data_IF_241219332565
#
_entry.id   IF_241219332565
#
_cell.length_a   1.000
_cell.length_b   1.000
_cell.length_c   1.000
_cell.angle_alpha   90.00
_cell.angle_beta   90.00
_cell.angle_gamma   90.00
#
_symmetry.space_group_name_H-M   'P 1'
#
loop_
_entity.id
_entity.type
_entity.pdbx_description
1 polymer ?
#
# COMPACT_ATOMS: atom_id res chain seq x y z
N UNK A 1 9.84 -2.99 12.95
CA UNK A 1 9.29 -2.59 11.81
C UNK A 1 8.04 -2.01 12.07
N UNK A 2 7.96 -0.39 11.74
CA UNK A 2 6.56 0.30 12.04
C UNK A 2 5.36 -0.36 10.64
N UNK A 3 4.25 -0.81 10.40
CA UNK A 3 3.31 -0.94 9.79
C UNK A 3 3.81 0.08 8.74
N UNK A 4 4.00 1.54 8.32
CA UNK A 4 4.52 2.52 7.22
C UNK A 4 6.04 1.63 6.45
N UNK A 5 6.93 1.24 7.48
CA UNK A 5 8.27 0.47 6.79
C UNK A 5 7.42 -0.14 6.15
N UNK A 6 7.18 -1.56 6.58
CA UNK A 6 6.30 -2.50 5.71
C UNK A 6 5.83 -1.99 4.62
N UNK A 7 4.86 -1.24 4.72
CA UNK A 7 3.73 -0.66 3.27
C UNK A 7 5.37 -0.47 2.18
N UNK A 8 6.05 0.69 2.68
CA UNK A 8 7.13 0.90 2.23
C UNK A 8 7.56 -0.12 0.97
N UNK A 9 7.88 -1.34 1.96
CA UNK A 9 8.72 -1.98 1.20
C UNK A 9 8.24 -2.57 0.17
N UNK A 10 6.52 -3.03 0.34
CA UNK A 10 5.60 -3.55 -0.13
C UNK A 10 5.92 -2.79 -2.00
N UNK A 11 5.32 -1.43 -1.41
CA UNK A 11 5.56 -0.36 -2.54
C UNK A 11 6.76 -0.44 -3.78
N UNK A 12 7.90 -0.36 -2.43
CA UNK A 12 9.35 -0.33 -3.56
C UNK A 12 9.84 -1.65 -4.29
N UNK A 13 9.28 -3.01 -3.44
CA UNK A 13 9.44 -4.24 -4.22
C UNK A 13 9.01 -4.14 -5.54
N UNK A 14 6.91 -3.59 -5.31
CA UNK A 14 6.14 -3.68 -6.65
C UNK A 14 6.40 -2.90 -7.50
N UNK A 15 6.62 -1.93 -7.22
CA UNK A 15 7.07 -0.55 -8.34
C UNK A 15 8.28 -0.08 -8.60
N UNK A 16 9.10 -0.95 -7.94
CA UNK A 16 11.09 -1.14 -8.70
C UNK A 16 11.33 0.24 -8.25
N UNK A 17 10.99 0.83 -7.38
CA UNK A 17 11.31 2.01 -6.52
C UNK A 17 11.93 2.48 -5.57
N UNK A 18 13.13 3.36 -5.08
CA UNK A 18 13.26 3.27 -3.97
C UNK A 18 12.22 4.88 -3.41
N UNK A 19 11.58 4.56 -2.34
CA UNK A 19 10.52 5.45 -1.60
C UNK A 19 11.27 5.42 -0.01
N UNK A 20 12.26 6.63 0.45
CA UNK A 20 12.83 7.11 1.38
C UNK A 20 11.66 7.66 2.78
N UNK A 21 12.30 6.79 4.01
CA UNK A 21 11.46 7.53 5.06
C UNK A 21 10.71 8.98 5.02
N UNK A 22 9.29 9.14 5.01
CA UNK A 22 9.00 10.80 5.21
C UNK A 22 8.67 11.02 3.74
N UNK A 23 9.02 10.39 2.69
CA UNK A 23 8.61 10.43 1.16
C UNK A 23 6.93 10.20 0.95
N UNK A 24 5.62 11.03 1.28
CA UNK A 24 4.69 10.63 0.52
C UNK A 24 4.32 10.01 -0.46
N UNK A 25 4.37 8.49 -1.36
CA UNK A 25 3.99 8.11 -2.18
C UNK A 25 2.84 8.22 -2.59
N UNK A 26 1.97 8.58 -3.62
CA UNK A 26 0.52 8.84 -4.37
C UNK A 26 0.63 8.06 -5.36
N UNK A 27 -0.44 7.89 -5.58
CA UNK A 27 -0.73 7.36 -6.90
C UNK A 27 -0.60 7.96 -8.15
N UNK A 28 -0.68 9.68 -7.97
CA UNK A 28 -1.05 10.44 -8.96
C UNK A 28 0.68 10.34 -9.01
N UNK A 29 1.48 10.62 -8.60
CA UNK A 29 2.72 11.01 -8.48
C UNK A 29 3.74 10.27 -8.59
N UNK A 30 2.97 8.60 -8.59
CA UNK A 30 3.92 7.38 -9.11
C UNK A 30 3.74 6.68 -10.48
N UNK A 31 4.32 7.33 -11.41
CA UNK A 31 3.41 6.67 -13.13
C UNK A 31 3.78 4.98 -12.74
N UNK A 32 4.60 4.64 -12.06
CA UNK A 32 4.65 3.12 -12.19
C UNK A 32 3.57 2.58 -11.47
N UNK A 33 2.63 3.42 -10.69
CA UNK A 33 1.17 2.65 -9.67
C UNK A 33 0.58 2.84 -10.80
N UNK A 34 0.40 2.35 -11.77
CA UNK A 34 -0.51 1.74 -12.74
C UNK A 34 -2.01 0.76 -12.16
N UNK A 35 -3.08 0.51 -12.58
CA UNK A 35 -4.13 -0.28 -12.45
C UNK A 35 -3.79 -1.56 -12.11
N UNK A 36 -2.63 -2.35 -12.86
CA UNK A 36 -2.21 -3.60 -12.48
C UNK A 36 -1.51 -3.90 -11.19
N UNK A 37 -0.70 -2.45 -10.95
CA UNK A 37 0.54 -2.55 -10.01
C UNK A 37 -0.22 -1.89 -9.30
N UNK A 38 -1.65 -1.20 -8.63
CA UNK A 38 -2.65 -1.14 -8.06
C UNK A 38 -2.73 -2.73 -7.04
N UNK A 39 -3.37 -3.58 -7.74
CA UNK A 39 -4.03 -4.75 -7.80
C UNK A 39 -2.81 -5.63 -7.11
N UNK A 40 -1.38 -5.56 -7.37
CA UNK A 40 -0.31 -6.15 -6.96
C UNK A 40 -0.43 -5.57 -5.52
N UNK A 41 -0.02 -4.75 -5.56
CA UNK A 41 0.44 -3.88 -4.07
C UNK A 41 -0.92 -4.51 -3.17
N UNK A 42 -1.94 -4.34 -3.32
CA UNK A 42 -3.15 -4.27 -2.55
C UNK A 42 -3.38 -6.18 -1.97
N UNK A 43 -2.75 -6.69 -3.20
CA UNK A 43 -2.62 -8.63 -2.36
C UNK A 43 -1.46 -8.62 -1.72
N UNK A 44 -0.40 -7.75 -2.02
CA UNK A 44 0.93 -7.81 -1.14
C UNK A 44 0.67 -7.45 -0.13
N UNK A 45 -0.10 -6.66 0.22
CA UNK A 45 -0.40 -5.69 1.81
C UNK A 45 -1.38 -7.09 2.55
N UNK A 46 -2.31 -7.46 1.96
CA UNK A 46 -3.37 -8.59 2.06
C UNK A 46 -2.25 -9.52 2.52
N UNK A 47 -1.59 -10.06 1.99
CA UNK A 47 -0.76 -11.52 2.44
C UNK A 47 0.31 -11.42 3.57
N UNK A 48 0.68 -10.21 3.60
CA UNK A 48 1.55 -9.31 4.27
C UNK A 48 1.38 -9.17 5.61
N UNK A 49 0.15 -8.61 5.70
CA UNK A 49 -0.80 -8.35 7.27
C UNK A 49 -1.83 -9.52 7.61
N UNK A 50 -2.59 -10.31 6.58
CA UNK A 50 -3.16 -11.30 6.97
C UNK A 50 -4.70 -10.63 6.84
N UNK A 51 -4.68 -9.47 6.16
CA UNK A 51 -6.11 -9.40 5.88
C UNK A 51 -6.46 -9.00 5.05
N UNK A 52 -8.03 -8.87 4.59
CA UNK A 52 -8.76 -8.66 3.34
C UNK A 52 -9.05 -7.65 3.12
N UNK A 53 -8.95 -7.04 2.26
CA UNK A 53 -9.50 -5.44 1.90
C UNK A 53 -10.69 -5.47 0.65
N UNK A 54 -12.21 -4.81 1.21
CA UNK A 54 -13.11 -4.77 0.43
C UNK A 54 -12.55 -4.40 -1.09
N UNK A 55 -13.02 -4.59 -1.99
CA UNK A 55 -13.15 -3.60 -3.27
C UNK A 55 -13.39 -1.95 -3.02
N UNK A 56 -14.46 -1.69 -2.44
CA UNK A 56 -14.78 -0.50 -2.09
C UNK A 56 -13.48 0.22 -1.25
N UNK A 57 -12.49 -0.53 -0.71
CA UNK A 57 -11.24 -0.35 0.25
C UNK A 57 -10.69 0.07 -0.59
N UNK A 58 -10.27 -0.69 -1.71
CA UNK A 58 -9.12 -1.07 -2.97
C UNK A 58 -8.98 0.43 -3.84
N UNK A 59 -10.61 0.45 -3.83
CA UNK A 59 -10.70 1.49 -4.64
C UNK A 59 -10.23 3.18 -3.79
N UNK A 60 -10.64 2.98 -2.46
CA UNK A 60 -10.07 4.35 -1.90
C UNK A 60 -8.70 4.20 -1.70
N UNK A 61 -7.59 3.61 -1.79
CA UNK A 61 -6.29 3.23 -1.89
C UNK A 61 -5.97 4.22 -3.04
N UNK A 62 -5.07 5.46 -2.75
CA UNK A 62 -4.81 6.32 -3.00
C UNK A 62 -3.30 6.84 -3.08
N UNK A 63 -2.75 6.26 -2.03
CA UNK A 63 -1.57 6.58 -1.61
C UNK A 63 -1.23 5.75 -0.01
N UNK A 64 0.53 5.75 -0.06
CA UNK A 64 1.06 4.72 1.03
C UNK A 64 0.28 4.99 2.56
N UNK A 65 -0.02 6.20 2.70
CA UNK A 65 -0.85 6.49 4.11
C UNK A 65 -2.45 5.75 3.91
N UNK A 66 -2.56 6.15 2.88
CA UNK A 66 -4.31 5.20 2.93
C UNK A 66 -4.04 3.49 3.21
N UNK A 67 -2.65 3.13 2.67
CA UNK A 67 -2.54 1.94 2.55
C UNK A 67 -2.29 1.30 3.78
N UNK A 68 -1.27 2.61 5.01
CA UNK A 68 -1.48 2.23 6.45
C UNK A 68 -2.65 2.39 7.09
N UNK A 69 -3.20 3.57 6.94
CA UNK A 69 -4.97 3.49 7.65
C UNK A 69 -5.94 2.36 7.19
N UNK A 70 -5.68 1.47 6.04
CA UNK A 70 -6.36 0.50 5.47
C UNK A 70 -6.07 -0.82 6.78
N UNK A 71 -5.21 -0.74 6.58
CA UNK A 71 -4.72 -2.10 7.63
C UNK A 71 -4.53 -2.09 9.01
N UNK A 72 -4.28 -0.45 9.70
CA UNK A 72 -5.09 -0.43 10.71
C UNK A 72 -6.02 -0.78 11.20
N UNK A 73 -7.14 -0.08 10.38
CA UNK A 73 -8.39 -0.47 10.71
C UNK A 73 -8.98 -1.87 10.13
N UNK A 74 -8.14 -2.76 9.55
CA UNK A 74 -8.54 -4.20 9.53
C UNK A 74 -7.58 -4.70 10.49
N UNK A 75 -6.37 -4.35 11.44
CA UNK A 75 -6.10 -4.81 12.55
C UNK A 75 -6.42 -4.70 13.35
N UNK A 76 -7.89 -4.32 13.59
CA UNK A 76 -9.24 -4.00 14.56
C UNK A 76 -8.82 -5.48 15.49
N UNK A 77 -9.48 -5.99 16.58
CA UNK A 77 -9.57 -7.32 16.94
C UNK A 77 -11.38 -7.17 17.17
#
# INVERSE_FOLDING_TARGET
>A
MSIEDRVRRILSAVLESDYPPGTPVTREAEPKWDSLKHVEVIFAVEDEFGIQLDEDRMARIQSLDDIVKAVEAGDAP
#
